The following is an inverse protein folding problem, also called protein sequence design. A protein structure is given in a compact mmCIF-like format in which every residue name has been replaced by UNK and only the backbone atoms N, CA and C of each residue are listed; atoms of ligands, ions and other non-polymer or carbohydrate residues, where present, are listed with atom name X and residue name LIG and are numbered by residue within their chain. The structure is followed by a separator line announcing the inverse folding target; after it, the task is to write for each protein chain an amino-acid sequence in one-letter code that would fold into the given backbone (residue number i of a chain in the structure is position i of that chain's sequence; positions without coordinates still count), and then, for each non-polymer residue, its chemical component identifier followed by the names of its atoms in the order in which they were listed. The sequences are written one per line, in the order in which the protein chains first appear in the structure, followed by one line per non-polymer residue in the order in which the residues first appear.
data_IF_484162246890
#
_entry.id   IF_484162246890
#
_cell.length_a   1.000
_cell.length_b   1.000
_cell.length_c   1.000
_cell.angle_alpha   90.00
_cell.angle_beta   90.00
_cell.angle_gamma   90.00
#
_symmetry.space_group_name_H-M   'P 1'
#
loop_
_entity.id
_entity.type
_entity.pdbx_description
1 polymer ?
#
# COMPACT_ATOMS: atom_id res chain seq x y z
N UNK A 1 3.76 5.58 21.11
CA UNK A 1 2.45 4.88 20.69
C UNK A 1 2.32 3.42 21.12
N UNK A 2 1.00 3.09 21.74
CA UNK A 2 0.80 1.86 22.46
C UNK A 2 0.78 0.72 21.24
N UNK A 3 0.97 -0.48 21.46
CA UNK A 3 1.22 -1.74 20.57
C UNK A 3 -0.26 -2.00 19.56
N UNK A 4 -1.75 -1.47 20.29
CA UNK A 4 -2.82 -1.73 19.52
C UNK A 4 -3.11 -0.89 18.53
N UNK A 5 -2.84 0.37 18.36
CA UNK A 5 -2.25 1.09 17.30
C UNK A 5 -1.50 0.91 15.94
N UNK A 6 -0.50 0.19 16.44
CA UNK A 6 0.29 -0.36 15.10
C UNK A 6 -0.81 -1.93 14.78
N UNK A 7 -0.65 -2.51 15.33
CA UNK A 7 -1.66 -3.36 14.93
C UNK A 7 -2.99 -3.21 13.95
N UNK A 8 -3.99 -2.04 14.58
CA UNK A 8 -4.90 -1.99 13.56
C UNK A 8 -4.28 -1.30 12.24
N UNK A 9 -3.09 -0.17 12.19
CA UNK A 9 -2.46 0.28 11.37
C UNK A 9 -2.18 -1.26 10.18
N UNK A 10 -2.02 -2.11 10.62
CA UNK A 10 -1.30 -3.22 9.84
C UNK A 10 -2.13 -4.11 9.36
N UNK A 11 -3.18 -4.58 10.20
CA UNK A 11 -4.56 -4.98 9.52
C UNK A 11 -5.58 -4.00 8.80
N UNK A 12 -5.50 -3.12 8.37
CA UNK A 12 -5.58 -1.78 7.99
C UNK A 12 -5.23 -1.81 6.45
N UNK A 13 -3.77 -1.68 6.40
CA UNK A 13 -2.66 -1.80 5.50
C UNK A 13 -2.97 -3.15 4.57
N UNK A 14 -3.00 -4.63 5.12
CA UNK A 14 -3.20 -5.47 4.83
C UNK A 14 -4.61 -5.98 3.88
N UNK A 15 -5.80 -5.48 4.73
CA UNK A 15 -7.22 -5.11 4.02
C UNK A 15 -7.20 -4.55 2.67
N UNK A 16 -6.59 -2.91 2.91
CA UNK A 16 -6.21 -2.18 2.17
C UNK A 16 -5.90 -2.73 0.86
N UNK A 17 -4.21 -3.83 0.76
CA UNK A 17 -3.49 -3.95 -0.20
C UNK A 17 -4.11 -5.18 -0.59
N UNK A 18 -5.30 -5.95 -0.05
CA UNK A 18 -5.81 -7.16 -1.09
C UNK A 18 -6.77 -6.70 -1.44
N UNK A 19 -7.94 -4.88 -1.32
CA UNK A 19 -8.69 -4.45 -1.62
C UNK A 19 -7.76 -3.75 -2.81
N UNK A 20 -7.01 -3.17 -2.70
CA UNK A 20 -6.04 -2.25 -4.22
C UNK A 20 -5.79 -3.43 -4.97
N UNK A 21 -5.72 -4.72 -5.06
CA UNK A 21 -5.14 -5.31 -6.36
C UNK A 21 -6.39 -5.66 -7.13
N UNK A 22 -7.96 -5.39 -6.92
CA UNK A 22 -9.26 -5.72 -7.09
C UNK A 22 -9.33 -4.17 -7.99
N UNK A 23 -8.73 -3.00 -7.43
CA UNK A 23 -9.05 -1.95 -7.30
C UNK A 23 -8.56 -1.30 -8.79
N UNK A 24 -7.03 -1.52 -8.75
CA UNK A 24 -6.33 -0.95 -9.84
C UNK A 24 -6.76 -1.76 -11.08
N UNK A 25 -7.41 -3.06 -11.39
CA UNK A 25 -7.76 -3.20 -12.33
C UNK A 25 -9.73 -2.37 -12.97
N UNK A 26 -10.24 -2.00 -11.60
CA UNK A 26 -11.34 -1.05 -11.91
C UNK A 26 -11.20 0.23 -12.64
N UNK A 27 -9.78 0.31 -11.95
CA UNK A 27 -9.38 2.45 -12.17
C UNK A 27 -9.13 2.13 -13.83
N UNK A 28 -8.49 0.78 -14.52
CA UNK A 28 -7.90 1.08 -15.39
C UNK A 28 -9.08 0.99 -16.51
N UNK A 29 -10.24 -0.19 -16.38
CA UNK A 29 -11.61 0.15 -17.27
C UNK A 29 -12.40 1.52 -17.07
N UNK A 30 -12.28 1.41 -15.76
CA UNK A 30 -13.28 2.89 -15.51
C UNK A 30 -12.91 4.08 -16.41
N UNK A 31 -11.39 4.06 -16.41
CA UNK A 31 -10.95 5.24 -17.00
C UNK A 31 -10.64 5.06 -18.42
N UNK A 32 -11.04 3.96 -18.98
CA UNK A 32 -10.56 3.56 -20.72
C UNK A 32 -8.86 3.59 -20.71
N UNK A 33 -8.07 2.80 -19.97
CA UNK A 33 -6.65 2.92 -19.67
C UNK A 33 -6.31 4.15 -20.13
N UNK A 34 -6.94 5.31 -19.85
CA UNK A 34 -6.55 6.51 -20.11
C UNK A 34 -5.04 6.95 -18.63
N UNK A 35 -3.82 6.63 -19.08
CA UNK A 35 -2.89 6.22 -17.90
C UNK A 35 -2.83 7.66 -16.66
N UNK A 36 -3.38 8.87 -17.04
CA UNK A 36 -3.18 10.11 -16.30
C UNK A 36 -4.39 9.88 -14.95
N UNK A 37 -5.29 9.84 -15.79
CA UNK A 37 -6.41 9.36 -14.89
C UNK A 37 -6.51 8.16 -14.26
N UNK A 38 -6.11 6.91 -14.37
CA UNK A 38 -5.76 5.66 -13.71
C UNK A 38 -4.76 6.00 -12.39
N UNK A 39 -3.41 6.59 -13.09
CA UNK A 39 -2.52 7.25 -11.73
C UNK A 39 -3.27 7.95 -11.10
N UNK A 40 -3.99 8.70 -10.85
CA UNK A 40 -4.79 9.90 -9.59
C UNK A 40 -5.32 9.58 -9.36
N UNK A 41 -6.65 8.25 -9.79
CA UNK A 41 -7.48 7.44 -9.34
C UNK A 41 -6.25 6.51 -8.24
N UNK A 42 -5.22 6.17 -8.82
CA UNK A 42 -4.52 4.93 -7.68
C UNK A 42 -3.81 5.75 -6.71
N UNK A 43 -3.23 6.89 -6.95
CA UNK A 43 -3.01 7.65 -5.92
C UNK A 43 -3.40 8.44 -4.97
N UNK A 44 -4.81 8.57 -5.22
CA UNK A 44 -5.66 9.30 -4.53
C UNK A 44 -6.83 7.85 -3.50
N UNK A 45 -6.68 6.94 -3.99
CA UNK A 45 -7.34 5.87 -2.85
C UNK A 45 -6.09 5.15 -2.13
N UNK A 46 -5.27 5.33 -2.10
CA UNK A 46 -3.68 5.09 -1.00
C UNK A 46 -3.86 6.24 -0.24
N UNK A 47 -4.72 7.84 -0.47
CA UNK A 47 -4.26 8.41 0.58
C UNK A 47 -5.80 8.70 1.37
N UNK A 48 -7.04 7.59 1.02
CA UNK A 48 -7.89 7.77 1.92
C UNK A 48 -7.67 6.69 3.16
N UNK A 49 -6.54 5.51 3.43
CA UNK A 49 -6.16 5.20 4.75
C UNK A 49 -5.20 5.82 5.43
N UNK A 50 -4.44 6.77 4.64
CA UNK A 50 -2.88 7.52 5.29
C UNK A 50 -3.45 8.35 5.65
N UNK A 51 -4.14 9.56 5.03
CA UNK A 51 -4.83 10.91 5.73
C UNK A 51 -5.31 10.44 7.01
N UNK A 52 -6.13 9.91 7.28
CA UNK A 52 -7.05 9.63 9.03
C UNK A 52 -6.46 9.10 9.94
N UNK A 53 -5.23 8.37 8.89
CA UNK A 53 -4.14 7.48 10.35
C UNK A 53 -3.23 8.50 10.68
N UNK A 54 -2.17 9.21 9.59
CA UNK A 54 -1.57 10.54 9.91
C UNK A 54 -1.80 11.53 10.82
N UNK A 55 -3.13 12.25 10.82
CA UNK A 55 -4.19 12.92 11.73
C UNK A 55 -4.28 12.06 12.80
N UNK A 56 -4.95 11.19 13.30
CA UNK A 56 -5.12 10.38 14.63
C UNK A 56 -3.74 10.39 15.27
N UNK A 57 -2.47 9.70 14.28
CA UNK A 57 -1.51 9.33 15.16
C UNK A 57 -0.79 11.08 15.28
N UNK A 58 -0.61 12.11 14.55
CA UNK A 58 -0.19 13.75 14.97
C UNK A 58 -1.29 13.69 16.22
N UNK A 59 -2.31 13.88 15.80
CA UNK A 59 -3.53 14.34 17.21
C UNK A 59 -3.06 13.38 18.87
N UNK A 60 -2.38 12.39 18.70
CA UNK A 60 -2.05 11.86 19.48
C UNK A 60 -0.48 11.75 20.28
N UNK A 61 0.34 12.23 19.51
CA UNK A 61 1.71 11.59 20.27
C UNK A 61 2.28 13.53 20.08
N UNK A 62 1.68 14.47 18.79
CA UNK A 62 2.11 15.33 18.71
C UNK A 62 3.70 15.12 18.02
N UNK A 63 3.74 14.55 17.29
CA UNK A 63 4.93 13.75 16.56
C UNK A 63 4.89 13.94 14.96
N UNK A 64 6.18 14.61 14.43
CA UNK A 64 5.95 14.64 12.86
C UNK A 64 6.55 13.34 12.58
N UNK A 65 8.03 12.82 13.10
CA UNK A 65 8.25 11.40 13.17
C UNK A 65 7.06 10.65 13.18
N UNK A 66 6.46 10.55 14.22
CA UNK A 66 4.83 9.66 14.24
C UNK A 66 4.16 9.23 13.33
N UNK A 67 3.99 10.52 12.85
CA UNK A 67 2.88 10.75 11.75
C UNK A 67 3.28 9.90 10.37
N UNK A 68 4.59 10.07 10.07
CA UNK A 68 5.60 9.85 8.66
C UNK A 68 5.26 8.03 9.29
N UNK A 69 5.87 7.94 10.30
CA UNK A 69 6.22 5.96 10.04
C UNK A 69 4.59 5.58 10.46
N UNK A 70 3.65 6.70 10.70
CA UNK A 70 2.44 5.61 10.64
C UNK A 70 1.93 5.50 8.96
N UNK A 71 2.14 6.11 7.93
CA UNK A 71 1.64 5.82 7.04
C UNK A 71 2.83 5.13 6.34
N UNK A 72 3.91 5.44 6.61
CA UNK A 72 4.99 3.96 6.46
C UNK A 72 4.86 2.76 6.16
N UNK A 73 4.15 2.41 7.74
CA UNK A 73 4.16 1.16 8.28
C UNK A 73 2.58 0.32 7.60
N UNK A 74 1.29 1.65 7.55
CA UNK A 74 0.31 0.94 6.50
C UNK A 74 0.69 1.17 5.12
N UNK A 75 1.63 1.56 4.69
CA UNK A 75 1.63 1.48 3.34
C UNK A 75 2.40 0.01 3.16
N UNK A 76 3.73 -0.16 3.24
CA UNK A 76 4.16 -1.09 3.68
C UNK A 76 3.81 -2.27 4.01
N UNK A 77 2.85 -2.56 4.45
CA UNK A 77 1.61 -3.70 5.27
C UNK A 77 0.81 -4.03 3.83
N UNK A 78 -0.27 -2.72 3.29
CA UNK A 78 -0.57 -2.48 2.41
C UNK A 78 0.50 -3.64 1.23
N UNK A 79 1.52 -2.85 1.11
CA UNK A 79 2.09 -3.70 -0.45
C UNK A 79 2.69 -4.93 -0.37
N UNK A 80 2.85 -5.12 1.00
CA UNK A 80 3.25 -7.14 1.50
C UNK A 80 1.89 -7.67 0.93
N UNK A 81 0.63 -7.72 1.49
CA UNK A 81 -0.58 -8.19 1.52
C UNK A 81 -1.09 -8.06 -0.27
N UNK A 82 -0.59 -6.96 -0.86
CA UNK A 82 -0.94 -7.27 -2.43
C UNK A 82 -0.11 -7.96 -3.19
N UNK A 83 1.26 -8.02 -2.71
CA UNK A 83 1.89 -8.56 -3.52
C UNK A 83 1.61 -10.43 -2.86
N UNK A 84 1.61 -10.35 -1.57
CA UNK A 84 1.19 -11.54 -1.01
C UNK A 84 -0.13 -12.84 -2.07
N UNK A 85 -1.21 -11.86 -1.86
CA UNK A 85 -2.44 -12.13 -2.51
C UNK A 85 -2.01 -11.96 -4.02
N UNK A 86 -1.34 -11.23 -4.92
CA UNK A 86 -0.86 -11.41 -6.48
C UNK A 86 -0.03 -13.52 -6.15
N UNK A 87 0.66 -13.21 -5.66
CA UNK A 87 1.36 -14.38 -5.35
C UNK A 87 0.28 -15.85 -4.82
N UNK A 88 -0.35 -15.69 -4.36
CA UNK A 88 -1.75 -16.85 -4.30
C UNK A 88 -2.26 -16.99 -5.70
N UNK A 89 -2.91 -15.62 -5.67
CA UNK A 89 -4.01 -15.80 -7.09
C UNK A 89 -2.58 -16.44 -8.39
N UNK A 90 -1.56 -16.24 -8.41
CA UNK A 90 -0.46 -16.74 -9.51
C UNK A 90 -0.30 -18.45 -9.03
N UNK A 91 -0.12 -18.63 -8.19
CA UNK A 91 0.59 -20.04 -7.47
C UNK A 91 -0.78 -21.05 -7.51
N UNK A 92 -2.77 -20.33 -7.17
CA UNK A 92 -3.29 -21.59 -6.65
C UNK A 92 -4.64 -21.16 -7.61
N UNK A 93 -4.94 -20.46 -8.00
CA UNK A 93 -6.45 -20.16 -8.71
C UNK A 93 -6.01 -19.64 -10.33
N UNK A 94 -4.99 -19.20 -10.41
CA UNK A 94 -4.16 -18.77 -11.98
C UNK A 94 -4.76 -17.76 -12.33
N UNK A 95 -3.88 -16.79 -13.27
CA UNK A 95 -4.50 -15.66 -14.45
C UNK A 95 -4.47 -15.76 -15.06
N UNK A 96 -5.31 -14.94 -16.56
CA UNK A 96 -5.47 -14.88 -17.48
C UNK A 96 -4.14 -15.82 -18.24
N UNK A 97 -4.02 -16.30 -19.17
CA UNK A 97 -2.65 -16.53 -20.00
C UNK A 97 -1.48 -17.22 -18.73
N UNK A 98 -1.66 -17.53 -17.40
CA UNK A 98 -0.72 -17.81 -16.20
C UNK A 98 -0.70 -18.97 -15.51
N UNK A 99 -1.79 -20.04 -16.64
CA UNK A 99 -2.77 -20.82 -15.27
C UNK A 99 -1.19 -21.98 -15.63
N UNK A 100 -0.31 -21.95 -16.48
CA UNK A 100 1.09 -22.99 -16.33
C UNK A 100 1.91 -22.81 -15.49
N UNK A 101 1.43 -21.44 -14.77
CA UNK A 101 2.39 -21.29 -12.84
C UNK A 101 1.60 -21.88 -11.85
N UNK A 102 0.43 -22.73 -12.16
CA UNK A 102 -0.38 -23.17 -10.80
C UNK A 102 0.13 -24.21 -10.37
N UNK A 103 0.40 -24.36 -9.29
CA UNK A 103 1.78 -25.25 -8.48
C UNK A 103 0.83 -26.59 -8.54
N UNK A 104 -0.53 -26.78 -8.64
CA UNK A 104 -0.73 -28.32 -8.17
C UNK A 104 -1.50 -28.73 -9.95
N UNK A 105 -1.25 -27.93 -11.20
CA UNK A 105 -1.52 -28.24 -11.95
C UNK A 105 -0.80 -29.21 -12.86
N UNK A 106 -0.74 -29.70 -14.57
CA UNK A 106 0.36 -30.23 -15.17
C UNK A 106 1.20 -29.24 -14.76
N UNK A 107 2.63 -29.93 -14.57
CA UNK A 107 4.03 -29.56 -14.29
C UNK A 107 4.51 -29.30 -16.14
N UNK A 108 5.41 -28.54 -16.15
CA UNK A 108 6.68 -28.70 -17.39
C UNK A 108 7.69 -29.15 -16.83
N UNK A 109 8.44 -29.49 -17.28
CA UNK A 109 9.78 -29.68 -17.39
C UNK A 109 10.70 -28.42 -17.03
N UNK A 110 10.47 -27.28 -17.30
CA UNK A 110 11.06 -25.90 -17.00
C UNK A 110 10.29 -25.08 -15.95
N UNK A 111 9.10 -26.07 -15.68
CA UNK A 111 8.09 -24.95 -14.35
C UNK A 111 8.51 -24.48 -13.21
N UNK A 112 9.34 -24.56 -12.51
CA UNK A 112 9.86 -24.51 -11.74
C UNK A 112 11.27 -22.80 -11.47
N UNK A 113 11.90 -23.08 -13.28
CA UNK A 113 12.44 -22.02 -13.77
C UNK A 113 11.60 -20.76 -13.96
N UNK A 114 10.35 -21.14 -14.56
CA UNK A 114 9.67 -20.35 -15.12
C UNK A 114 8.86 -19.52 -13.97
N UNK A 115 8.45 -20.16 -13.23
CA UNK A 115 7.90 -19.68 -11.78
C UNK A 115 8.52 -19.04 -10.96
N UNK A 116 10.08 -19.36 -10.68
CA UNK A 116 10.78 -18.67 -9.87
C UNK A 116 10.93 -17.49 -11.19
N UNK A 117 11.63 -17.14 -12.26
CA UNK A 117 11.81 -16.38 -12.96
C UNK A 117 10.13 -15.27 -13.05
N UNK A 118 9.22 -15.62 -13.06
CA UNK A 118 7.54 -14.89 -12.56
C UNK A 118 7.66 -14.49 -11.61
N UNK A 119 8.41 -14.81 -10.51
CA UNK A 119 8.28 -14.68 -9.06
C UNK A 119 8.96 -13.73 -8.77
N UNK A 120 10.42 -13.95 -9.39
CA UNK A 120 11.20 -12.67 -9.56
C UNK A 120 10.71 -11.37 -10.01
N UNK A 121 10.25 -11.53 -11.22
CA UNK A 121 9.74 -10.36 -12.07
C UNK A 121 8.49 -9.90 -11.64
N UNK A 122 7.69 -10.02 -11.26
CA UNK A 122 6.42 -9.83 -10.82
C UNK A 122 6.07 -9.75 -9.74
N UNK A 123 6.88 -10.18 -8.73
CA UNK A 123 6.34 -10.21 -7.30
C UNK A 123 7.77 -9.44 -6.70
N UNK A 124 8.77 -9.99 -6.10
CA UNK A 124 10.40 -9.61 -5.92
C UNK A 124 10.49 -7.91 -6.24
N UNK A 125 10.60 -8.16 -7.42
CA UNK A 125 11.23 -6.73 -7.77
C UNK A 125 10.30 -5.68 -7.95
N UNK A 126 9.05 -5.85 -8.14
CA UNK A 126 7.91 -4.96 -7.95
C UNK A 126 7.66 -4.79 -6.59
N UNK A 127 7.32 -5.71 -5.77
CA UNK A 127 7.55 -5.42 -3.91
C UNK A 127 8.47 -4.20 -3.57
N UNK A 128 9.64 -4.51 -4.13
CA UNK A 128 10.93 -3.76 -3.65
C UNK A 128 11.04 -1.79 -3.81
N UNK A 129 10.41 -2.30 -5.46
CA UNK A 129 10.50 -0.68 -5.93
C UNK A 129 8.87 0.12 -5.09
N UNK A 130 8.01 -0.46 -5.44
CA UNK A 130 7.15 -0.10 -4.43
C UNK A 130 7.01 0.13 -2.81
N UNK A 131 8.06 -0.86 -2.06
CA UNK A 131 8.19 -0.63 -0.70
C UNK A 131 9.24 0.60 -0.87
N UNK A 132 9.91 1.28 -1.43
CA UNK A 132 11.11 2.58 -1.96
C UNK A 132 9.62 3.76 -1.87
N UNK A 133 8.95 3.83 -2.66
CA UNK A 133 8.26 4.24 -3.21
C UNK A 133 7.34 4.57 -1.57
N UNK A 134 7.11 3.56 -0.84
CA UNK A 134 5.98 3.26 0.27
C UNK A 134 7.23 4.34 1.26
N UNK A 135 7.94 3.78 1.64
CA UNK A 135 8.88 4.44 2.56
C UNK A 135 8.91 6.27 1.90
N UNK A 136 9.57 6.65 0.79
CA UNK A 136 9.23 8.08 0.39
C UNK A 136 8.20 8.38 0.84
N UNK A 137 7.64 8.19 0.16
CA UNK A 137 5.83 8.63 -0.34
C UNK A 137 5.40 8.94 1.09
N UNK A 138 5.55 7.77 1.79
CA UNK A 138 4.83 7.31 3.23
C UNK A 138 5.13 8.48 4.18
N UNK A 139 6.75 8.88 3.97
CA UNK A 139 6.73 9.79 4.97
C UNK A 139 6.40 11.02 4.84
N UNK A 140 6.68 11.54 3.14
CA UNK A 140 6.22 13.02 2.78
C UNK A 140 4.68 13.49 2.92
N UNK A 141 3.81 11.93 2.76
CA UNK A 141 2.70 12.10 2.91
C UNK A 141 1.65 12.80 4.42
N UNK A 142 2.80 11.91 5.24
CA UNK A 142 2.44 11.18 7.16
C UNK A 142 3.00 12.39 7.46
N UNK A 143 4.27 13.14 7.44
CA UNK A 143 4.93 14.55 7.74
C UNK A 143 4.05 15.57 6.73
N UNK A 144 3.74 15.87 5.90
CA UNK A 144 2.62 17.31 5.67
C UNK A 144 1.40 16.75 6.53
N UNK A 145 0.88 15.97 6.12
CA UNK A 145 -0.62 15.89 6.98
C UNK A 145 -0.23 16.17 8.57
N UNK A 146 0.84 15.43 9.23
CA UNK A 146 1.17 15.77 10.68
C UNK A 146 1.64 17.11 10.90
N UNK A 147 2.43 17.96 9.92
CA UNK A 147 2.81 19.11 10.22
C UNK A 147 1.86 20.25 9.82
N UNK A 148 0.85 20.09 8.87
CA UNK A 148 -0.52 20.71 8.89
C UNK A 148 -1.32 20.72 10.08
N UNK A 149 -1.54 19.63 10.87
CA UNK A 149 -2.10 19.42 11.99
C UNK A 149 -1.81 20.15 13.19
N UNK A 150 -0.03 20.19 13.18
CA UNK A 150 0.27 20.67 14.60
C UNK A 150 0.36 22.11 14.32
N UNK A 151 0.79 22.94 13.10
CA UNK A 151 0.62 24.04 12.48
C UNK A 151 -0.82 24.43 13.13
N UNK A 152 -1.53 24.12 12.87
CA UNK A 152 -3.48 24.36 13.25
C UNK A 152 -3.34 24.19 14.40
N UNK A 153 -3.01 23.54 15.20
CA UNK A 153 -3.16 23.23 16.65
C UNK A 153 -2.61 24.43 17.58
N UNK A 154 -1.56 24.94 16.89
CA UNK A 154 -0.66 25.52 18.07
C UNK A 154 -1.28 27.29 17.57
N UNK A 155 -1.45 27.48 16.20
CA UNK A 155 -2.42 29.05 16.00
C UNK A 155 -4.07 29.09 16.78
N UNK A 156 -4.45 27.79 17.07
CA UNK A 156 -5.77 28.25 18.01
C UNK A 156 -5.28 28.06 19.41
N UNK A 157 -4.43 27.53 20.03
CA UNK A 157 -3.60 27.52 21.44
C UNK A 157 -3.02 29.20 21.36
N UNK A 158 -2.55 29.82 20.79
CA UNK A 158 -2.19 31.56 20.47
C UNK A 158 -3.47 32.39 20.46
N UNK A 159 -4.48 31.78 20.15
CA UNK A 159 -5.57 32.78 19.99
C UNK A 159 -6.95 32.65 21.06
N UNK A 160 -6.47 31.88 22.47
CA UNK A 160 -7.44 31.74 23.23
C UNK A 160 -6.46 32.19 24.96
N UNK A 161 -5.41 32.84 24.12
CA UNK A 161 -4.53 33.58 25.69
C UNK A 161 -4.74 34.55 25.51
#
# INVERSE_FOLDING_TARGET
MRFSNYLLLILTGIIFGVFDWHFTSFAASLTRSNILKSFVLIWGIWLVPAIPFALYVAKKTHSLLSSALAVVILWLAAIFAYYAYYTFQLAFIGLNQMEHLLVFGPRSELFWQDWSSTFQMLIMNQMTEWSIVAIIGGSIVGGVVGHIYLLYNRKLSSQTV
#
